data_IF_407057952402
#
_entry.id   IF_407057952402
#
_cell.length_a   1.000
_cell.length_b   1.000
_cell.length_c   1.000
_cell.angle_alpha   90.00
_cell.angle_beta   90.00
_cell.angle_gamma   90.00
#
_symmetry.space_group_name_H-M   'P 1'
#
loop_
_entity.id
_entity.type
_entity.pdbx_description
1 polymer ?
#
# COMPACT_ATOMS: atom_id res chain seq x y z
N UNK A 1 -4.42 53.05 -25.90
CA UNK A 1 -3.30 53.89 -24.85
C UNK A 1 -3.59 53.44 -23.07
N UNK A 2 -2.44 52.41 -22.71
CA UNK A 2 -2.67 51.88 -21.74
C UNK A 2 -1.10 52.30 -20.84
N UNK A 3 -1.84 53.15 -19.42
CA UNK A 3 -0.45 54.26 -19.08
C UNK A 3 0.05 52.75 -17.94
N UNK A 4 1.24 52.51 -18.11
CA UNK A 4 1.67 51.56 -16.83
C UNK A 4 1.91 51.97 -15.89
N UNK A 5 1.71 51.89 -14.80
CA UNK A 5 2.15 52.26 -13.72
C UNK A 5 3.26 52.07 -13.27
N UNK A 6 4.26 53.15 -13.44
CA UNK A 6 5.81 52.70 -12.39
C UNK A 6 5.46 53.03 -11.43
N UNK A 7 5.15 51.50 -10.20
CA UNK A 7 5.40 52.17 -8.94
C UNK A 7 7.15 53.17 -8.62
N UNK A 8 7.34 53.78 -7.38
CA UNK A 8 8.59 54.53 -7.13
C UNK A 8 9.34 53.81 -6.85
N UNK A 9 10.22 53.29 -7.14
CA UNK A 9 11.80 52.74 -7.38
C UNK A 9 12.31 52.70 -6.02
N UNK A 10 11.78 53.48 -4.88
CA UNK A 10 12.34 54.08 -3.68
C UNK A 10 11.55 52.80 -3.04
N UNK A 11 10.52 52.27 -3.26
CA UNK A 11 9.56 51.63 -2.30
C UNK A 11 10.00 49.92 -2.71
N UNK A 12 11.22 49.38 -3.16
CA UNK A 12 11.65 48.10 -3.39
C UNK A 12 12.85 48.17 -2.95
N UNK A 13 12.96 47.40 -1.46
CA UNK A 13 14.30 47.46 -1.16
C UNK A 13 15.05 46.27 -2.10
N UNK A 14 15.97 46.36 -2.76
CA UNK A 14 16.90 45.86 -4.23
C UNK A 14 18.24 45.14 -3.71
N UNK A 15 18.57 45.35 -2.19
CA UNK A 15 19.64 44.85 -2.22
C UNK A 15 19.54 44.47 -0.81
N UNK A 16 20.20 43.46 -0.55
CA UNK A 16 19.72 42.68 0.86
C UNK A 16 20.50 43.25 2.37
N UNK A 17 21.56 44.50 2.16
CA UNK A 17 22.16 44.72 2.55
C UNK A 17 21.52 46.28 3.32
N UNK A 18 20.51 46.36 2.92
CA UNK A 18 19.33 47.89 3.07
C UNK A 18 18.39 47.07 4.00
N UNK A 19 18.25 45.94 3.77
CA UNK A 19 16.80 45.10 4.87
C UNK A 19 16.93 45.11 6.40
N UNK A 20 16.29 46.08 6.88
CA UNK A 20 16.35 46.06 8.08
C UNK A 20 15.98 44.84 9.14
N UNK A 21 17.09 43.99 9.46
CA UNK A 21 16.91 42.89 10.45
C UNK A 21 16.32 42.68 11.52
N UNK A 22 15.82 43.85 12.06
CA UNK A 22 15.25 44.02 13.43
C UNK A 22 13.29 44.37 12.60
N UNK A 23 13.23 44.52 11.74
CA UNK A 23 11.69 44.75 11.32
C UNK A 23 11.27 43.45 11.23
N UNK A 24 9.75 43.64 11.83
CA UNK A 24 8.64 42.18 11.74
C UNK A 24 8.50 41.68 13.54
N UNK A 25 7.99 40.90 14.24
CA UNK A 25 7.38 40.20 15.14
C UNK A 25 8.82 39.49 15.63
N UNK A 26 8.68 39.31 16.93
CA UNK A 26 9.88 38.38 17.50
C UNK A 26 10.07 36.79 16.83
N UNK A 27 9.10 36.09 16.59
CA UNK A 27 9.34 34.87 15.79
C UNK A 27 9.46 35.24 14.36
N UNK A 28 9.22 36.04 13.38
CA UNK A 28 9.64 36.58 12.54
C UNK A 28 11.58 36.97 12.04
N UNK A 29 11.71 37.69 13.04
CA UNK A 29 13.22 37.90 13.27
C UNK A 29 13.89 36.50 13.43
N UNK A 30 13.85 35.79 14.82
CA UNK A 30 14.25 34.46 14.93
C UNK A 30 14.41 33.53 13.22
N UNK A 31 13.16 33.89 12.60
CA UNK A 31 13.30 32.94 11.27
C UNK A 31 13.97 33.39 9.86
N UNK A 32 13.60 34.45 9.94
CA UNK A 32 14.28 35.37 8.98
C UNK A 32 15.68 35.50 8.78
N UNK A 33 16.18 35.95 10.54
CA UNK A 33 17.50 36.09 10.50
C UNK A 33 18.76 35.02 10.50
N UNK A 34 17.82 34.15 10.64
CA UNK A 34 18.96 32.68 11.02
C UNK A 34 18.37 31.85 10.08
N UNK A 35 18.12 31.99 8.70
CA UNK A 35 17.57 31.21 7.67
C UNK A 35 17.93 30.17 7.40
N UNK A 36 19.57 29.91 7.52
CA UNK A 36 20.34 28.99 7.33
C UNK A 36 20.00 27.53 8.41
N UNK A 37 19.95 27.78 9.71
CA UNK A 37 19.38 27.13 10.68
C UNK A 37 18.11 26.60 10.73
N UNK A 38 17.20 27.47 9.87
CA UNK A 38 15.56 26.84 9.57
C UNK A 38 15.70 26.09 8.72
N UNK A 39 16.64 26.34 7.36
CA UNK A 39 16.32 25.82 6.08
C UNK A 39 16.83 24.21 6.37
N UNK A 40 18.19 24.27 7.25
CA UNK A 40 18.93 22.97 7.55
C UNK A 40 17.93 22.43 8.93
N UNK A 41 17.02 22.80 9.65
CA UNK A 41 16.38 22.21 10.41
C UNK A 41 15.33 21.23 9.48
N UNK A 42 14.48 21.93 8.89
CA UNK A 42 13.80 21.65 7.94
C UNK A 42 14.24 20.28 6.71
N UNK A 43 15.18 20.49 6.43
CA UNK A 43 15.75 19.47 5.70
C UNK A 43 16.50 18.23 6.34
N UNK A 44 16.49 18.44 7.55
CA UNK A 44 16.76 17.10 8.81
C UNK A 44 15.63 16.27 8.90
N UNK A 45 14.59 17.17 9.49
CA UNK A 45 13.13 16.89 9.59
C UNK A 45 12.37 15.93 7.92
N UNK A 46 12.97 16.85 6.82
CA UNK A 46 12.26 15.84 5.60
C UNK A 46 13.17 14.69 5.53
N UNK A 47 14.46 14.52 6.09
CA UNK A 47 15.08 13.36 5.40
C UNK A 47 14.35 12.12 7.00
N UNK A 48 14.81 12.41 7.99
CA UNK A 48 14.11 11.85 9.00
C UNK A 48 12.84 11.11 8.88
N UNK A 49 11.67 12.29 7.71
CA UNK A 49 10.35 11.61 7.85
C UNK A 49 10.50 11.15 6.76
N UNK A 50 11.63 11.41 5.36
CA UNK A 50 11.78 9.89 4.34
C UNK A 50 11.86 8.92 4.70
N UNK A 51 13.38 9.31 5.67
CA UNK A 51 13.17 7.74 6.16
C UNK A 51 12.24 6.88 6.46
N UNK A 52 11.65 6.98 7.59
CA UNK A 52 10.51 6.84 8.29
C UNK A 52 9.39 6.36 7.05
N UNK A 53 9.54 7.00 5.99
CA UNK A 53 8.47 6.43 5.03
C UNK A 53 8.54 5.19 4.11
N UNK A 54 10.29 4.89 4.10
CA UNK A 54 10.56 3.94 3.04
C UNK A 54 10.28 2.70 4.35
N UNK A 55 9.84 2.37 5.37
CA UNK A 55 9.30 1.62 6.44
C UNK A 55 7.80 1.23 6.41
N UNK A 56 7.21 2.18 5.46
CA UNK A 56 5.79 2.13 5.80
C UNK A 56 5.62 0.44 5.17
N UNK A 57 4.84 -0.44 5.89
CA UNK A 57 4.14 -2.06 5.01
C UNK A 57 2.54 -1.05 4.69
N UNK A 58 2.31 -1.60 3.81
CA UNK A 58 1.11 -1.25 3.13
C UNK A 58 0.00 -2.49 3.63
N UNK A 59 -0.45 -1.86 4.51
CA UNK A 59 -1.38 -2.59 5.35
C UNK A 59 -2.67 -2.91 4.61
N UNK A 60 -3.05 -3.67 3.72
CA UNK A 60 -4.45 -3.73 3.17
C UNK A 60 -4.94 -4.70 3.94
N UNK A 61 -5.45 -4.51 5.00
CA UNK A 61 -6.30 -4.84 6.02
C UNK A 61 -7.58 -4.00 5.70
N UNK A 62 -8.66 -4.75 4.90
CA UNK A 62 -9.80 -5.10 4.77
C UNK A 62 -10.38 -4.54 6.07
N UNK A 63 -10.05 -5.25 6.97
CA UNK A 63 -10.80 -5.86 8.27
C UNK A 63 -10.57 -4.31 9.29
N UNK A 64 -9.89 -3.23 9.00
CA UNK A 64 -9.93 -2.27 9.44
C UNK A 64 -10.76 -1.00 8.48
N UNK A 65 -11.16 -1.25 7.50
CA UNK A 65 -12.16 -0.56 6.56
C UNK A 65 -13.70 -1.28 6.41
N UNK A 66 -13.52 -2.54 7.42
CA UNK A 66 -15.22 -2.81 7.87
C UNK A 66 -15.67 -2.38 9.07
N UNK A 67 -17.31 -1.90 9.44
CA UNK A 67 -17.42 -1.04 10.55
C UNK A 67 -17.74 -2.12 11.85
N UNK A 68 -16.63 -2.26 12.41
CA UNK A 68 -16.71 -3.22 14.04
C UNK A 68 -17.86 -3.41 14.61
N UNK A 69 -18.88 -2.45 14.81
CA UNK A 69 -20.46 -2.56 15.46
C UNK A 69 -21.22 -2.90 15.19
N UNK A 70 -21.21 -3.45 13.57
CA UNK A 70 -22.44 -4.35 13.28
C UNK A 70 -22.50 -5.98 13.75
N UNK A 71 -23.69 -6.19 14.44
CA UNK A 71 -23.73 -7.62 14.82
C UNK A 71 -23.06 -8.86 14.09
N UNK A 72 -23.03 -9.09 13.15
CA UNK A 72 -22.49 -10.04 11.76
C UNK A 72 -20.75 -9.51 12.15
N UNK A 73 -20.62 -8.81 11.80
CA UNK A 73 -18.72 -8.97 12.22
C UNK A 73 -18.65 -8.77 13.38
N UNK A 74 -19.40 -8.91 14.29
CA UNK A 74 -18.52 -9.28 15.65
C UNK A 74 -18.74 -10.52 15.89
N UNK A 75 -19.66 -11.40 15.66
CA UNK A 75 -20.07 -12.74 15.29
C UNK A 75 -18.85 -13.14 14.27
N UNK A 76 -18.51 -12.90 13.70
CA UNK A 76 -17.43 -13.25 11.90
C UNK A 76 -16.23 -12.84 13.16
N UNK A 77 -15.92 -12.29 13.90
CA UNK A 77 -14.80 -11.89 14.62
C UNK A 77 -14.37 -13.27 15.55
N UNK A 78 -15.46 -13.63 16.63
CA UNK A 78 -15.75 -14.18 17.95
C UNK A 78 -15.29 -15.69 16.59
N UNK A 79 -16.24 -16.13 15.55
CA UNK A 79 -15.96 -17.22 15.24
C UNK A 79 -15.01 -17.67 13.79
N UNK A 80 -13.83 -16.29 13.82
CA UNK A 80 -13.16 -16.39 12.60
C UNK A 80 -12.38 -17.81 12.76
N UNK A 81 -11.79 -18.31 14.02
CA UNK A 81 -10.43 -19.25 14.25
C UNK A 81 -11.28 -20.88 13.62
N UNK A 82 -12.86 -20.74 13.70
CA UNK A 82 -13.56 -21.74 13.07
C UNK A 82 -13.24 -22.07 12.12
N UNK A 83 -13.59 -20.37 10.86
CA UNK A 83 -13.57 -20.37 9.92
C UNK A 83 -12.81 -20.50 9.03
N UNK A 84 -11.40 -21.25 9.17
CA UNK A 84 -9.98 -21.79 8.82
C UNK A 84 -10.74 -21.80 7.43
N UNK A 85 -9.83 -21.62 6.29
CA UNK A 85 -9.92 -21.66 4.42
C UNK A 85 -11.11 -20.88 4.38
N UNK A 86 -12.08 -20.35 4.56
CA UNK A 86 -13.48 -19.27 4.27
C UNK A 86 -12.91 -17.66 4.02
N UNK A 87 -11.60 -17.80 4.47
CA UNK A 87 -11.43 -16.20 4.32
C UNK A 87 -11.03 -15.61 3.07
N UNK A 88 -8.99 -15.61 2.72
CA UNK A 88 -8.72 -15.74 1.13
C UNK A 88 -8.38 -16.87 0.67
N UNK A 89 -9.18 -16.94 -0.45
CA UNK A 89 -9.04 -17.91 -1.24
C UNK A 89 -8.77 -17.88 -3.03
N UNK A 90 -7.44 -18.09 -3.44
CA UNK A 90 -7.02 -18.18 -4.58
C UNK A 90 -7.58 -19.56 -5.07
N UNK A 91 -7.63 -19.10 -6.74
CA UNK A 91 -8.22 -19.64 -7.59
C UNK A 91 -7.25 -19.70 -8.37
N UNK A 92 -6.51 -20.78 -8.88
CA UNK A 92 -5.55 -20.81 -10.41
C UNK A 92 -6.23 -21.42 -10.95
N UNK A 93 -7.02 -21.03 -12.78
CA UNK A 93 -7.01 -21.40 -13.37
C UNK A 93 -5.99 -21.94 -14.64
N UNK A 94 -5.85 -22.76 -15.21
CA UNK A 94 -5.06 -23.51 -16.59
C UNK A 94 -6.06 -23.61 -17.54
N UNK A 95 -5.56 -23.20 -18.54
CA UNK A 95 -5.73 -23.17 -19.92
C UNK A 95 -4.87 -23.84 -20.55
N UNK A 96 -5.40 -24.96 -21.94
CA UNK A 96 -4.62 -25.12 -22.74
C UNK A 96 -4.60 -24.37 -24.06
N UNK A 97 -3.96 -24.59 -24.61
CA UNK A 97 -3.69 -23.95 -26.18
C UNK A 97 -4.29 -24.61 -27.36
N UNK A 98 -3.88 -25.96 -26.75
CA UNK A 98 -3.97 -27.33 -28.05
C UNK A 98 -4.14 -28.10 -27.30
N UNK A 99 -5.31 -28.80 -27.69
CA UNK A 99 -5.85 -30.10 -27.10
C UNK A 99 -6.82 -30.08 -26.04
N UNK A 100 -7.19 -30.55 -25.37
CA UNK A 100 -7.98 -30.81 -24.68
C UNK A 100 -7.54 -31.06 -23.00
N UNK A 101 -8.60 -30.95 -21.69
CA UNK A 101 -8.03 -30.94 -20.57
C UNK A 101 -7.42 -32.48 -20.01
N UNK A 102 -7.66 -33.48 -20.82
CA UNK A 102 -7.62 -34.79 -20.79
C UNK A 102 -5.91 -35.26 -21.24
N UNK A 103 -5.26 -34.24 -21.79
CA UNK A 103 -4.31 -34.42 -22.42
C UNK A 103 -3.28 -35.53 -21.35
N UNK A 104 -2.00 -36.02 -21.48
CA UNK A 104 -1.23 -36.17 -20.76
C UNK A 104 -0.33 -35.05 -20.29
N UNK A 105 -0.11 -34.67 -20.82
CA UNK A 105 1.06 -33.00 -21.12
C UNK A 105 0.36 -32.51 -19.90
N UNK A 106 -1.27 -31.87 -20.17
CA UNK A 106 -1.92 -31.08 -19.46
C UNK A 106 -1.84 -31.38 -18.28
N UNK A 107 -2.25 -32.93 -17.99
CA UNK A 107 -2.57 -33.52 -16.35
C UNK A 107 -1.00 -33.09 -15.58
N UNK A 108 -0.16 -33.29 -16.45
CA UNK A 108 1.34 -33.43 -15.95
C UNK A 108 1.56 -32.01 -15.24
N UNK A 109 1.11 -30.64 -16.09
CA UNK A 109 1.73 -30.10 -15.63
C UNK A 109 0.64 -28.97 -14.70
N UNK A 110 -0.70 -29.91 -14.33
CA UNK A 110 -1.60 -29.40 -13.34
C UNK A 110 -0.79 -30.32 -12.25
N UNK A 111 -0.39 -31.28 -12.34
CA UNK A 111 0.29 -31.78 -11.14
C UNK A 111 1.38 -31.04 -10.67
N UNK A 112 2.53 -30.69 -12.07
CA UNK A 112 3.65 -29.82 -11.05
C UNK A 112 3.13 -28.68 -10.64
N UNK A 113 1.99 -27.96 -10.81
CA UNK A 113 1.76 -26.97 -10.37
C UNK A 113 1.36 -27.10 -8.70
N UNK A 114 0.35 -28.25 -8.66
CA UNK A 114 0.03 -28.97 -7.27
C UNK A 114 0.79 -29.24 -6.63
N UNK A 115 1.91 -29.65 -6.58
CA UNK A 115 3.43 -30.32 -5.83
C UNK A 115 4.03 -29.25 -5.53
N UNK A 116 4.05 -27.87 -6.46
CA UNK A 116 4.57 -27.03 -5.99
C UNK A 116 3.97 -25.74 -5.14
N UNK A 117 2.80 -25.42 -5.48
CA UNK A 117 2.00 -25.04 -4.52
C UNK A 117 1.51 -26.42 -3.19
N UNK A 118 1.55 -27.02 -2.81
CA UNK A 118 1.40 -27.98 -1.62
C UNK A 118 2.55 -27.43 -0.76
N UNK A 119 3.97 -27.70 -1.67
CA UNK A 119 5.00 -27.29 -0.61
C UNK A 119 5.62 -25.84 -0.35
N UNK A 120 4.89 -25.33 -0.93
CA UNK A 120 4.94 -23.52 -0.18
C UNK A 120 4.54 -23.29 1.14
N UNK A 121 5.41 -22.60 2.14
CA UNK A 121 5.08 -22.50 3.39
C UNK A 121 3.89 -21.76 3.93
N UNK A 122 3.26 -21.02 3.34
CA UNK A 122 1.93 -20.32 3.47
C UNK A 122 0.81 -20.45 2.96
N UNK A 123 0.70 -21.57 1.75
CA UNK A 123 -0.55 -22.08 1.76
C UNK A 123 -0.95 -23.53 2.71
N UNK A 124 -1.95 -23.36 2.76
CA UNK A 124 -3.24 -23.79 3.76
C UNK A 124 -3.00 -24.70 3.55
N UNK A 125 -2.27 -26.72 3.30
CA UNK A 125 -2.37 -27.52 2.81
C UNK A 125 -3.53 -28.41 2.92
N UNK A 126 -4.23 -28.13 4.01
CA UNK A 126 -5.08 -29.08 4.60
C UNK A 126 -6.78 -28.37 3.92
N UNK A 127 -6.61 -27.30 2.99
CA UNK A 127 -7.68 -26.91 2.44
C UNK A 127 -7.55 -26.66 0.94
N UNK A 128 -6.35 -27.08 0.59
CA UNK A 128 -5.82 -27.11 -0.98
C UNK A 128 -6.78 -27.99 -1.87
N UNK A 129 -7.29 -27.69 -2.86
CA UNK A 129 -8.08 -28.46 -3.45
C UNK A 129 -7.08 -28.23 -5.29
N UNK A 130 -7.68 -29.49 -5.74
CA UNK A 130 -6.51 -29.72 -7.05
C UNK A 130 -7.47 -30.58 -7.94
N UNK A 131 -7.21 -30.28 -8.86
CA UNK A 131 -8.24 -31.70 -10.44
C UNK A 131 -6.82 -32.57 -9.90
N UNK A 132 -5.61 -32.82 -10.11
CA UNK A 132 -4.69 -33.63 -9.91
C UNK A 132 -5.04 -34.25 -8.11
N UNK A 133 -4.81 -33.54 -7.12
CA UNK A 133 -5.18 -34.55 -5.85
C UNK A 133 -6.70 -35.69 -5.83
N UNK A 134 -6.43 -36.52 -5.06
CA UNK A 134 -7.56 -37.63 -4.92
C UNK A 134 -8.51 -36.82 -3.84
N UNK A 135 -8.35 -35.96 -3.64
CA UNK A 135 -9.29 -35.12 -2.28
C UNK A 135 -10.73 -34.86 -3.43
N UNK A 136 -10.33 -34.80 -4.57
CA UNK A 136 -11.63 -34.03 -5.34
C UNK A 136 -12.77 -35.23 -5.23
N UNK A 137 -13.55 -35.33 -4.18
CA UNK A 137 -15.14 -35.67 -4.43
C UNK A 137 -15.88 -35.11 -5.34
N UNK A 138 -16.28 -35.76 -6.71
CA UNK A 138 -17.35 -35.27 -7.48
C UNK A 138 -18.80 -35.44 -7.06
N UNK A 139 -19.34 -34.24 -6.68
CA UNK A 139 -20.44 -34.61 -6.42
C UNK A 139 -21.52 -34.27 -7.37
N UNK A 140 -21.88 -34.98 -8.62
CA UNK A 140 -22.64 -34.40 -9.87
C UNK A 140 -24.14 -33.73 -8.93
N UNK A 141 -24.86 -32.85 -9.07
CA UNK A 141 -26.42 -32.84 -9.11
C UNK A 141 -27.06 -32.84 -10.39
N UNK A 142 -28.12 -33.95 -10.50
CA UNK A 142 -28.58 -33.79 -11.57
C UNK A 142 -29.91 -32.89 -11.23
#
# INVERSE_FOLDING_TARGET
MAVAHTLPTEAVIADIADFDHRSGSLPERLLFNNRFIVVAVCLLVTVVLAYQAMGLRLNAAFEKMIPTSHPYIVNYLENRSQLAGMGNSLRIAVETKSGDIFSADYLETVRQLNDELFLMPEVDRPYMKSLWAPAVRWTGVT
#
